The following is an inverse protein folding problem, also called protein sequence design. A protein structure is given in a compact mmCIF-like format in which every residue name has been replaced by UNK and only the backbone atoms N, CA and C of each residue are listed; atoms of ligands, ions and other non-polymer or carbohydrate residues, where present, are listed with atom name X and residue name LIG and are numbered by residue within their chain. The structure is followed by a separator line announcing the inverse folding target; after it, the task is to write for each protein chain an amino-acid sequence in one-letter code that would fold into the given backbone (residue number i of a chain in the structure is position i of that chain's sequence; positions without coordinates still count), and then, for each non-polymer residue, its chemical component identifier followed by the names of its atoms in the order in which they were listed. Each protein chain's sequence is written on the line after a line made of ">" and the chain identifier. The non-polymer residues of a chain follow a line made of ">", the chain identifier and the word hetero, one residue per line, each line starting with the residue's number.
data_IF_118191527357
#
_entry.id   IF_118191527357
#
_cell.length_a   1.000
_cell.length_b   1.000
_cell.length_c   1.000
_cell.angle_alpha   90.00
_cell.angle_beta   90.00
_cell.angle_gamma   90.00
#
_symmetry.space_group_name_H-M   'P 1'
#
loop_
_entity.id
_entity.type
_entity.pdbx_description
1 polymer ?
#
# COMPACT_ATOMS: atom_id res chain seq x y z
N UNK A 1 12.41 -11.49 12.96
CA UNK A 1 11.17 -10.81 12.22
C UNK A 1 11.33 -9.78 11.59
N UNK A 2 12.38 -8.92 12.31
CA UNK A 2 12.52 -7.37 11.79
C UNK A 2 11.33 -6.44 12.31
N UNK A 3 10.48 -7.15 13.16
CA UNK A 3 9.76 -6.55 14.07
C UNK A 3 10.01 -5.34 14.93
N UNK A 4 9.57 -4.30 15.31
CA UNK A 4 9.50 -3.06 15.93
C UNK A 4 9.13 -3.37 17.40
N UNK A 5 9.98 -3.39 18.50
CA UNK A 5 9.41 -3.74 19.29
C UNK A 5 9.43 -2.28 20.57
N UNK A 6 8.80 -2.32 21.80
CA UNK A 6 8.98 -0.96 22.55
C UNK A 6 8.11 -1.46 23.39
N UNK A 7 9.38 -0.70 24.39
CA UNK A 7 9.19 -0.93 26.15
C UNK A 7 8.97 0.36 26.51
N UNK A 8 8.79 0.78 27.68
CA UNK A 8 8.61 2.26 28.19
C UNK A 8 7.84 2.54 28.81
N UNK A 9 7.53 3.71 29.47
CA UNK A 9 6.51 3.90 30.32
C UNK A 9 5.64 4.82 28.96
N UNK A 10 6.06 5.02 28.09
CA UNK A 10 5.36 5.65 26.89
C UNK A 10 4.25 4.38 26.37
N UNK A 11 4.09 3.26 26.34
CA UNK A 11 3.70 1.99 26.32
C UNK A 11 1.83 2.34 26.66
N UNK A 12 1.52 2.12 26.19
CA UNK A 12 -0.34 1.83 27.20
C UNK A 12 0.14 0.79 27.66
N UNK A 13 -1.14 0.97 28.98
CA UNK A 13 -1.32 -0.28 29.60
C UNK A 13 -2.12 -1.39 29.50
N UNK A 14 -2.78 -1.14 27.94
CA UNK A 14 -3.57 -1.70 27.46
C UNK A 14 -5.08 -1.18 26.56
N UNK A 15 -5.80 -2.16 26.18
CA UNK A 15 -7.09 -1.75 25.31
C UNK A 15 -8.35 -1.99 26.56
N UNK A 16 -9.12 -0.62 26.77
CA UNK A 16 -9.62 -0.64 27.50
C UNK A 16 -11.10 -1.93 27.75
N UNK A 17 -11.35 -2.53 28.54
CA UNK A 17 -12.23 -3.92 28.91
C UNK A 17 -12.01 -5.01 27.73
N UNK A 18 -10.71 -4.73 27.15
CA UNK A 18 -10.24 -6.02 26.31
C UNK A 18 -8.97 -6.61 26.74
N UNK A 19 -9.01 -7.52 27.77
CA UNK A 19 -7.59 -8.07 28.34
C UNK A 19 -6.67 -8.99 26.97
N UNK A 20 -7.73 -9.97 26.30
CA UNK A 20 -7.65 -10.53 25.21
C UNK A 20 -6.47 -9.87 24.19
N UNK A 21 -7.06 -8.79 23.58
CA UNK A 21 -6.42 -7.59 22.52
C UNK A 21 -4.67 -7.40 23.46
N UNK A 22 -5.13 -7.12 23.69
CA UNK A 22 -3.99 -6.85 24.89
C UNK A 22 -2.82 -7.59 25.28
N UNK A 23 -3.15 -8.98 25.43
CA UNK A 23 -2.18 -9.85 25.48
C UNK A 23 -1.73 -10.41 23.99
N UNK A 24 -2.42 -10.35 22.83
CA UNK A 24 -2.11 -10.00 21.84
C UNK A 24 -0.62 -9.52 21.38
N UNK A 25 -0.54 -8.29 21.85
CA UNK A 25 0.11 -6.98 21.33
C UNK A 25 1.22 -6.66 22.67
N UNK A 26 0.72 -7.19 23.72
CA UNK A 26 1.75 -6.84 24.86
C UNK A 26 2.71 -8.17 25.57
N UNK A 27 3.72 -8.57 25.10
CA UNK A 27 4.49 -10.21 25.64
C UNK A 27 4.18 -9.78 27.50
N UNK A 28 4.52 -11.10 28.00
CA UNK A 28 4.63 -11.07 29.59
C UNK A 28 5.84 -10.42 30.10
N UNK A 29 6.47 -10.21 29.48
CA UNK A 29 8.16 -9.47 29.69
C UNK A 29 7.93 -7.94 28.97
N UNK A 30 6.27 -6.92 28.61
CA UNK A 30 5.82 -6.05 28.62
C UNK A 30 6.93 -5.32 27.45
N UNK A 31 7.01 -6.24 26.46
CA UNK A 31 7.21 -5.47 24.93
C UNK A 31 5.73 -5.16 24.27
N UNK A 32 5.58 -4.28 23.81
CA UNK A 32 4.67 -3.63 22.78
C UNK A 32 5.03 -4.12 21.36
N UNK A 33 4.46 -5.40 20.55
CA UNK A 33 4.50 -5.84 19.31
C UNK A 33 4.15 -4.53 18.84
N UNK A 34 4.46 -3.71 17.57
CA UNK A 34 4.00 -2.75 17.15
C UNK A 34 3.06 -3.37 15.73
N UNK A 35 3.42 -4.27 15.28
CA UNK A 35 3.14 -4.87 13.72
C UNK A 35 3.65 -4.17 12.99
N UNK A 36 4.75 -2.98 13.26
CA UNK A 36 5.46 -2.19 12.43
C UNK A 36 6.92 -3.27 11.83
N UNK A 37 7.65 -3.18 10.46
CA UNK A 37 8.50 -3.90 10.34
C UNK A 37 9.69 -2.74 10.66
N UNK A 38 10.91 -2.93 10.80
CA UNK A 38 12.28 -1.93 10.53
C UNK A 38 13.25 -2.15 10.48
N UNK A 39 13.87 -1.47 10.46
CA UNK A 39 15.65 -1.90 10.58
C UNK A 39 16.18 -0.36 11.16
N UNK A 40 17.60 -0.58 11.83
CA UNK A 40 18.58 0.31 12.13
C UNK A 40 19.81 0.42 10.62
N UNK A 41 20.01 1.78 10.67
CA UNK A 41 21.27 1.76 9.80
C UNK A 41 21.72 3.38 10.24
N UNK A 42 22.72 3.12 10.95
CA UNK A 42 23.77 4.32 11.78
C UNK A 42 22.66 4.80 12.64
N UNK A 43 22.19 3.99 13.94
CA UNK A 43 21.31 4.37 15.11
C UNK A 43 19.83 5.15 14.48
N UNK A 44 19.68 5.08 13.38
CA UNK A 44 18.50 5.60 12.61
C UNK A 44 17.30 4.41 12.59
N UNK A 45 16.59 4.45 13.19
CA UNK A 45 15.21 3.42 12.90
C UNK A 45 14.41 3.47 11.28
N UNK A 46 14.23 3.28 10.52
CA UNK A 46 13.67 3.08 9.63
C UNK A 46 12.90 1.90 9.19
N UNK A 47 11.34 2.70 9.42
CA UNK A 47 9.74 1.83 9.02
C UNK A 47 10.19 1.48 7.41
N UNK A 48 10.27 0.00 7.45
CA UNK A 48 10.36 -0.63 5.81
C UNK A 48 9.01 -1.55 5.66
N UNK A 49 8.29 -2.08 6.81
CA UNK A 49 6.67 -1.91 6.12
C UNK A 49 5.97 -2.09 7.56
N UNK A 50 4.83 -3.11 6.64
CA UNK A 50 3.88 -3.69 8.50
C UNK A 50 4.07 -5.47 8.16
N UNK A 51 3.51 -5.83 9.31
CA UNK A 51 3.96 -7.59 9.25
C UNK A 51 2.70 -8.21 8.75
N UNK A 52 1.36 -7.30 9.14
CA UNK A 52 0.45 -8.04 8.91
C UNK A 52 0.04 -7.42 6.88
N UNK A 53 0.80 -6.92 6.43
CA UNK A 53 0.97 -6.58 4.64
C UNK A 53 1.81 -7.28 4.18
N UNK A 54 2.50 -8.35 5.26
CA UNK A 54 3.53 -8.78 4.36
C UNK A 54 2.86 -9.81 3.37
N UNK A 55 3.19 -10.19 1.97
CA UNK A 55 2.56 -11.34 1.36
C UNK A 55 3.36 -12.62 1.79
N UNK A 56 2.40 -13.28 2.06
CA UNK A 56 3.04 -14.94 1.71
C UNK A 56 2.88 -15.77 0.98
N UNK A 57 3.66 -16.24 0.24
CA UNK A 57 4.01 -17.12 -1.10
C UNK A 57 3.27 -18.48 -0.53
N UNK A 58 3.61 -19.04 -1.58
CA UNK A 58 2.63 -20.50 -1.24
C UNK A 58 3.80 -21.37 -1.15
N UNK A 59 5.42 -20.88 -1.13
CA UNK A 59 6.40 -21.68 -1.11
C UNK A 59 7.01 -21.14 0.38
N UNK A 60 6.19 -20.48 1.19
CA UNK A 60 6.47 -19.89 2.36
C UNK A 60 7.53 -18.66 2.36
N UNK A 61 8.14 -18.02 1.57
CA UNK A 61 8.32 -16.59 1.47
C UNK A 61 7.45 -16.23 1.47
N UNK A 62 8.27 -14.74 2.75
CA UNK A 62 7.26 -13.56 2.70
C UNK A 62 8.29 -12.41 1.45
N UNK A 63 6.93 -11.65 0.72
CA UNK A 63 7.58 -10.64 0.30
C UNK A 63 6.86 -9.30 1.09
N UNK A 64 7.82 -7.99 1.05
CA UNK A 64 7.79 -6.97 1.76
C UNK A 64 6.92 -6.04 -0.03
N UNK A 65 5.90 -6.19 0.22
CA UNK A 65 5.21 -5.25 -1.07
C UNK A 65 5.75 -3.97 -1.09
N UNK A 66 5.73 -2.85 -0.22
CA UNK A 66 5.88 -1.42 -0.14
C UNK A 66 7.34 -1.73 -0.97
N UNK A 67 7.98 -2.28 0.04
CA UNK A 67 10.03 -2.34 -1.24
C UNK A 67 10.02 -2.72 -2.55
N UNK A 68 8.68 -3.42 -2.93
CA UNK A 68 8.74 -3.49 -4.35
C UNK A 68 8.11 -2.55 -4.90
N UNK A 69 6.61 -1.99 -4.59
CA UNK A 69 6.00 -0.62 -4.42
C UNK A 69 7.12 0.51 -4.65
N UNK A 70 8.35 0.56 -4.21
CA UNK A 70 8.63 1.90 -3.99
C UNK A 70 10.09 1.86 -4.92
N UNK A 71 10.55 0.83 -5.34
CA UNK A 71 11.47 0.59 -6.33
C UNK A 71 10.92 0.54 -7.74
N UNK A 72 9.48 -0.22 -7.79
CA UNK A 72 9.00 0.18 -9.25
C UNK A 72 8.42 1.47 -9.62
N UNK A 73 7.90 2.59 -8.40
CA UNK A 73 7.53 3.78 -8.32
C UNK A 73 8.93 4.74 -8.31
N UNK A 74 9.94 4.24 -8.00
CA UNK A 74 11.75 5.17 -8.26
C UNK A 74 11.67 4.94 -10.18
N UNK A 75 11.44 4.33 -10.73
CA UNK A 75 12.12 4.19 -12.17
C UNK A 75 11.32 4.81 -13.01
N UNK A 76 9.86 5.73 -13.03
CA UNK A 76 9.47 6.06 -13.47
C UNK A 76 8.07 7.09 -13.16
N UNK A 77 8.33 8.49 -13.59
CA UNK A 77 7.00 9.39 -13.18
C UNK A 77 5.74 9.40 -13.44
N UNK A 78 5.28 8.63 -14.46
CA UNK A 78 4.50 7.70 -14.95
C UNK A 78 3.46 7.20 -14.02
N UNK A 79 3.90 6.69 -13.17
CA UNK A 79 2.53 6.24 -11.50
C UNK A 79 2.16 7.19 -10.89
N UNK A 80 1.42 7.08 -10.80
CA UNK A 80 0.75 8.10 -9.65
C UNK A 80 0.81 7.08 -8.29
N UNK A 81 -0.19 5.77 -8.48
CA UNK A 81 -0.06 4.83 -7.66
C UNK A 81 -0.06 3.24 -7.92
N UNK A 82 0.80 2.47 -6.85
CA UNK A 82 0.65 1.35 -7.30
C UNK A 82 0.15 0.50 -5.73
N UNK A 83 0.23 -1.08 -6.16
CA UNK A 83 -0.13 -2.01 -5.06
C UNK A 83 0.03 -3.15 -5.83
N UNK A 84 0.91 -4.04 -4.98
CA UNK A 84 1.32 -5.14 -5.38
C UNK A 84 0.84 -6.14 -4.14
N UNK A 85 0.52 -7.26 -4.91
CA UNK A 85 -0.78 -8.24 -3.97
C UNK A 85 -0.24 -9.41 -4.55
N UNK A 86 -1.01 -10.50 -3.85
CA UNK A 86 -0.90 -12.32 -4.38
C UNK A 86 -2.71 -11.67 -5.12
N UNK A 87 -2.48 -11.98 -6.51
CA UNK A 87 -4.04 -12.37 -7.48
C UNK A 87 -3.81 -13.55 -8.08
N UNK A 88 -4.48 -14.52 -7.81
CA UNK A 88 -4.59 -15.47 -8.48
C UNK A 88 -3.75 -16.52 -8.47
N UNK A 89 -3.18 -16.57 -7.61
CA UNK A 89 -2.02 -16.95 -6.96
C UNK A 89 -0.64 -16.44 -7.46
N UNK A 90 -0.52 -15.42 -8.30
CA UNK A 90 0.86 -14.76 -8.57
C UNK A 90 0.62 -13.75 -8.40
N UNK A 91 2.40 -13.07 -8.25
CA UNK A 91 2.96 -11.50 -7.80
C UNK A 91 2.33 -10.78 -9.15
N UNK A 92 1.14 -9.69 -8.46
CA UNK A 92 0.31 -9.04 -9.61
C UNK A 92 0.69 -7.24 -9.35
N UNK A 93 1.03 -6.64 -10.21
CA UNK A 93 1.25 -5.23 -9.76
C UNK A 93 0.55 -4.37 -10.49
N UNK A 94 -1.02 -3.50 -9.69
CA UNK A 94 -2.25 -3.25 -9.94
C UNK A 94 -1.50 -1.44 -9.82
N UNK A 95 -1.67 -0.85 -11.03
CA UNK A 95 -0.79 0.33 -11.20
C UNK A 95 -1.94 1.39 -11.59
N UNK A 96 -2.60 2.40 -10.94
CA UNK A 96 -2.86 3.80 -11.97
C UNK A 96 -2.05 4.67 -12.22
N UNK A 97 -2.57 5.76 -13.30
CA UNK A 97 -0.82 5.64 -14.02
C UNK A 97 -1.48 7.33 -13.69
N UNK A 98 -0.50 7.92 -13.87
CA UNK A 98 -0.37 9.60 -14.17
C UNK A 98 -0.41 10.04 -15.33
N UNK A 99 -2.37 10.10 -15.48
CA UNK A 99 -2.95 10.51 -16.92
C UNK A 99 -2.08 11.73 -17.57
N UNK A 100 -2.08 12.68 -16.63
CA UNK A 100 -1.58 13.74 -16.66
C UNK A 100 0.05 13.65 -17.87
N UNK A 101 0.67 12.87 -16.65
CA UNK A 101 2.03 12.93 -17.13
C UNK A 101 1.94 11.67 -18.38
N UNK A 102 1.28 10.85 -18.39
CA UNK A 102 1.24 9.85 -19.88
C UNK A 102 0.61 10.83 -21.14
N UNK A 103 -0.02 11.92 -20.74
CA UNK A 103 -0.33 12.03 -21.73
C UNK A 103 0.56 13.82 -22.49
N UNK A 104 1.00 14.42 -21.71
CA UNK A 104 2.69 14.93 -21.45
C UNK A 104 3.71 14.44 -23.06
N UNK A 105 3.78 13.17 -22.04
CA UNK A 105 5.16 12.35 -22.41
C UNK A 105 4.53 11.67 -23.63
N UNK A 106 3.06 11.81 -24.12
CA UNK A 106 2.77 11.45 -25.51
C UNK A 106 2.41 9.68 -25.61
N UNK A 107 2.86 8.91 -24.53
CA UNK A 107 2.71 7.39 -24.29
C UNK A 107 1.42 6.78 -25.03
N UNK A 108 1.76 6.31 -26.23
CA UNK A 108 0.27 5.55 -27.33
C UNK A 108 -0.05 4.11 -26.37
N UNK A 109 0.64 3.54 -25.86
CA UNK A 109 0.36 2.27 -24.76
C UNK A 109 0.71 2.68 -23.54
N UNK A 110 0.38 2.93 -22.50
CA UNK A 110 0.62 2.86 -21.28
C UNK A 110 1.43 1.57 -20.72
N UNK A 111 0.28 0.61 -20.90
CA UNK A 111 -0.04 -1.29 -20.23
C UNK A 111 2.04 -1.63 -21.00
N UNK A 112 2.15 -1.19 -22.25
CA UNK A 112 3.68 -1.97 -22.76
C UNK A 112 4.52 -1.18 -22.14
N UNK A 113 4.20 0.33 -22.18
CA UNK A 113 5.51 1.07 -21.60
C UNK A 113 6.05 0.67 -20.34
N UNK A 114 4.65 0.72 -19.22
CA UNK A 114 4.43 0.66 -17.73
C UNK A 114 5.73 -1.45 -17.99
N UNK A 115 5.15 -2.12 -18.45
CA UNK A 115 5.18 -3.51 -18.48
C UNK A 115 6.65 -3.99 -18.67
N UNK A 116 7.44 -3.26 -20.08
CA UNK A 116 8.62 -3.41 -20.57
C UNK A 116 9.34 -2.46 -20.09
N UNK A 117 9.31 -1.09 -19.95
CA UNK A 117 10.35 -0.22 -19.66
C UNK A 117 10.55 -0.30 -17.95
N UNK A 118 9.46 -0.58 -17.10
CA UNK A 118 9.54 -0.80 -15.94
C UNK A 118 9.42 -1.97 -14.99
N UNK A 119 8.38 -2.70 -15.21
CA UNK A 119 8.26 -3.75 -14.64
C UNK A 119 9.29 -5.00 -14.84
N UNK A 120 9.75 -5.29 -16.38
CA UNK A 120 10.27 -5.88 -16.75
C UNK A 120 11.77 -5.95 -16.41
N UNK A 121 12.16 -4.34 -16.71
CA UNK A 121 13.55 -4.33 -15.68
C UNK A 121 13.23 -4.25 -14.63
N UNK A 122 12.68 -3.99 -13.69
CA UNK A 122 12.81 -4.26 -11.90
C UNK A 122 13.09 -5.91 -12.00
N UNK A 123 12.29 -6.68 -12.74
CA UNK A 123 12.23 -7.92 -12.76
C UNK A 123 13.49 -8.43 -13.20
N UNK A 124 14.22 -8.35 -14.11
CA UNK A 124 15.73 -8.37 -14.23
C UNK A 124 16.82 -8.17 -13.23
N UNK A 125 16.67 -7.56 -12.26
CA UNK A 125 17.16 -7.38 -11.14
C UNK A 125 16.72 -7.81 -9.84
N UNK A 126 15.99 -8.67 -10.14
CA UNK A 126 15.27 -9.04 -8.44
C UNK A 126 15.11 -10.44 -8.47
N UNK A 127 14.86 -11.03 -7.33
CA UNK A 127 14.86 -12.23 -6.99
C UNK A 127 13.79 -13.25 -7.75
N UNK A 128 13.59 -14.61 -8.47
CA UNK A 128 12.64 -15.08 -8.98
C UNK A 128 11.31 -14.87 -7.75
N UNK A 129 11.50 -14.93 -6.80
CA UNK A 129 10.17 -15.21 -6.10
C UNK A 129 9.58 -13.74 -5.91
N UNK A 130 10.59 -12.67 -5.91
CA UNK A 130 10.02 -11.52 -6.11
C UNK A 130 9.27 -10.94 -7.40
N UNK A 131 9.42 -11.30 -8.28
CA UNK A 131 9.38 -11.01 -9.89
C UNK A 131 8.01 -11.15 -9.76
N UNK A 132 7.11 -9.73 -10.64
CA UNK A 132 5.81 -9.46 -10.64
C UNK A 132 5.80 -10.13 -12.23
N UNK A 133 4.64 -10.71 -11.69
CA UNK A 133 4.22 -11.73 -13.21
C UNK A 133 2.95 -10.79 -14.26
N UNK A 134 1.82 -10.21 -13.17
CA UNK A 134 1.20 -9.71 -13.92
C UNK A 134 1.01 -8.04 -13.81
N UNK A 135 0.66 -7.54 -14.85
CA UNK A 135 0.59 -5.62 -14.53
C UNK A 135 -1.03 -5.69 -14.41
N UNK A 136 -1.57 -4.98 -13.83
CA UNK A 136 -3.06 -4.55 -14.62
C UNK A 136 -3.18 -2.81 -14.48
N UNK A 137 -3.26 -2.16 -15.15
CA UNK A 137 -3.64 -1.04 -15.02
C UNK A 137 -4.90 -0.83 -14.64
N UNK A 138 -5.33 0.29 -14.12
CA UNK A 138 -6.31 0.52 -13.81
C UNK A 138 -6.72 2.75 -13.10
N UNK A 139 -7.95 2.65 -14.19
CA UNK A 139 -8.30 4.04 -14.13
C UNK A 139 -9.22 4.91 -13.19
N UNK A 140 -9.62 3.82 -11.86
CA UNK A 140 -10.32 4.65 -10.33
C UNK A 140 -9.49 4.48 -10.00
N UNK A 141 -9.84 5.43 -8.83
CA UNK A 141 -8.43 5.75 -7.27
C UNK A 141 -8.89 4.58 -7.02
N UNK A 142 -7.72 3.95 -6.13
CA UNK A 142 -7.97 2.80 -5.16
C UNK A 142 -8.61 3.27 -4.49
N UNK A 143 -9.36 2.07 -3.52
CA UNK A 143 -10.04 2.32 -2.09
C UNK A 143 -9.28 2.81 -0.93
N UNK A 144 -9.64 4.04 -0.15
CA UNK A 144 -8.43 4.78 0.60
C UNK A 144 -9.42 4.52 1.94
N UNK A 145 -8.75 4.91 2.87
CA UNK A 145 -9.41 5.53 4.14
C UNK A 145 -9.52 6.68 4.62
N UNK A 146 -10.18 7.60 5.54
CA UNK A 146 -10.49 8.90 5.40
C UNK A 146 -9.35 9.55 5.27
N UNK A 147 -7.47 8.91 5.78
CA UNK A 147 -6.66 9.76 5.87
C UNK A 147 -5.68 9.36 4.07
N UNK A 148 -6.28 8.72 3.23
CA UNK A 148 -6.15 8.88 2.38
C UNK A 148 -4.69 7.39 2.33
N UNK A 149 -5.32 6.65 3.23
CA UNK A 149 -4.44 5.41 3.00
C UNK A 149 -5.29 4.50 2.03
N UNK A 150 -4.06 3.51 1.27
CA UNK A 150 -4.90 2.43 0.26
C UNK A 150 -5.25 1.01 1.04
N UNK A 151 -6.80 0.85 1.02
CA UNK A 151 -6.96 -0.07 1.84
C UNK A 151 -6.86 -1.48 1.23
N UNK A 152 -5.30 -1.86 1.25
CA UNK A 152 -4.65 -3.14 0.37
C UNK A 152 -6.19 -4.58 0.33
N UNK A 153 -7.07 -4.70 1.40
CA UNK A 153 -7.57 -5.72 1.86
C UNK A 153 -8.73 -5.62 0.70
N UNK A 154 -8.96 -4.46 0.09
CA UNK A 154 -9.99 -4.81 -0.82
C UNK A 154 -9.50 -4.50 -2.29
N UNK A 155 -8.22 -4.54 -2.20
CA UNK A 155 -8.16 -5.04 -4.02
C UNK A 155 -8.13 -6.07 -4.28
N UNK A 156 -8.28 -6.92 -4.05
CA UNK A 156 -9.09 -8.27 -4.41
C UNK A 156 -10.45 -8.09 -4.93
N UNK A 157 -11.45 -7.74 -4.10
CA UNK A 157 -13.01 -7.69 -4.71
C UNK A 157 -13.19 -6.19 -5.27
N UNK A 158 -12.01 -5.31 -5.77
CA UNK A 158 -11.84 -3.80 -6.82
C UNK A 158 -11.73 -5.02 -8.18
N UNK A 159 -10.42 -6.05 -8.04
CA UNK A 159 -10.42 -6.16 -9.06
C UNK A 159 -11.31 -7.76 -9.38
N UNK A 160 -12.08 -8.05 -8.92
CA UNK A 160 -13.34 -9.09 -9.36
C UNK A 160 -15.11 -8.22 -9.21
N UNK A 161 -14.39 -7.14 -9.11
CA UNK A 161 -15.93 -6.30 -9.59
C UNK A 161 -16.77 -6.42 -8.35
N UNK A 162 -16.73 -6.71 -7.47
CA UNK A 162 -17.36 -6.88 -6.17
C UNK A 162 -17.82 -5.57 -5.28
N UNK A 163 -16.67 -4.33 -5.60
CA UNK A 163 -17.26 -3.54 -4.81
C UNK A 163 -17.56 -2.41 -5.84
N UNK A 164 -19.09 -2.44 -5.29
CA UNK A 164 -19.86 -1.16 -5.72
C UNK A 164 -19.13 0.18 -6.45
N UNK A 165 -18.66 0.67 -7.32
CA UNK A 165 -18.62 1.76 -7.87
C UNK A 165 -18.91 2.85 -6.68
N UNK A 166 -17.77 3.26 -5.91
CA UNK A 166 -18.48 4.25 -4.85
C UNK A 166 -18.32 5.84 -5.95
N UNK A 167 -19.86 5.73 -5.88
CA UNK A 167 -20.22 7.34 -6.90
C UNK A 167 -19.47 8.06 -6.02
N UNK A 168 -18.27 9.04 -6.52
CA UNK A 168 -18.25 10.30 -5.72
C UNK A 168 -19.13 10.98 -5.01
N UNK A 169 -18.91 11.48 -4.27
CA UNK A 169 -20.12 12.42 -3.34
C UNK A 169 -20.07 13.52 -3.87
N UNK A 170 -21.15 13.96 -4.96
CA UNK A 170 -21.04 15.27 -5.90
C UNK A 170 -19.97 16.09 -4.73
N UNK A 171 -19.16 16.92 -5.13
CA UNK A 171 -18.57 18.33 -4.38
C UNK A 171 -19.83 18.92 -3.91
N UNK A 172 -19.43 19.07 -2.52
CA UNK A 172 -20.30 20.41 -1.83
C UNK A 172 -20.62 21.36 -2.65
N UNK A 173 -21.93 21.54 -2.71
CA UNK A 173 -22.26 22.58 -3.74
C UNK A 173 -21.72 24.00 -3.29
N UNK A 174 -20.78 24.23 -3.71
CA UNK A 174 -20.00 25.89 -3.77
C UNK A 174 -20.67 26.96 -3.07
N UNK A 175 -21.98 27.11 -3.53
CA UNK A 175 -23.37 27.66 -3.29
C UNK A 175 -23.18 27.60 -1.59
N UNK A 176 -23.71 26.80 -1.31
CA UNK A 176 -23.77 26.23 0.53
C UNK A 176 -22.30 26.67 1.29
N UNK A 177 -21.36 26.09 0.71
CA UNK A 177 -19.82 26.36 1.39
C UNK A 177 -20.28 28.07 1.39
N UNK A 178 -20.27 29.23 0.28
CA UNK A 178 -20.50 30.12 0.80
C UNK A 178 -21.44 31.23 1.56
N UNK A 179 -22.60 30.12 1.32
CA UNK A 179 -23.34 30.81 3.09
C UNK A 179 -23.29 30.73 3.76
N UNK A 180 -21.72 29.62 4.14
CA UNK A 180 -21.72 29.49 5.77
C UNK A 180 -20.32 30.18 6.02
N UNK A 181 -19.60 30.86 5.27
CA UNK A 181 -18.85 31.78 5.26
C UNK A 181 -19.07 32.95 5.40
N UNK A 182 -20.45 33.24 5.62
CA UNK A 182 -20.90 34.64 5.46
C UNK A 182 -21.38 35.06 7.29
N UNK A 183 -21.33 33.71 8.16
CA UNK A 183 -21.30 33.53 9.18
C UNK A 183 -20.35 33.01 10.29
N UNK A 184 -19.16 33.15 9.88
CA UNK A 184 -17.86 33.00 10.39
C UNK A 184 -17.20 34.41 10.33
#
# INVERSE_FOLDING_TARGET
>A
DNEILVKGRNVMKGYYKNPEATAEIIDKDGWLHTGDLGKLVNDYLYITGRKKEMIVLSNGKNINPIEIETKISSMTNLISEIVVTEYNSILTAIIHPDFEKVKEEKIDNIYENLKWEVVDKYNQKTSDYKKILDVKIINEDFPKTKIGKIKRFMIADMLDGKIEKQKRKPEPDFEEYNKIKKYL
#
